data_IF_806269162218
#
_entry.id   IF_806269162218
#
_cell.length_a   1.000
_cell.length_b   1.000
_cell.length_c   1.000
_cell.angle_alpha   90.00
_cell.angle_beta   90.00
_cell.angle_gamma   90.00
#
_symmetry.space_group_name_H-M   'P 1'
#
loop_
_entity.id
_entity.type
_entity.pdbx_description
1 polymer ?
#
# COMPACT_ATOMS: atom_id res chain seq x y z
N UNK A 1 6.88 -14.98 20.79
CA UNK A 1 6.90 -16.38 21.61
C UNK A 1 5.72 -16.91 21.15
N UNK A 2 6.45 -18.24 20.57
CA UNK A 2 5.09 -19.49 19.80
C UNK A 2 5.02 -20.14 20.70
N UNK A 3 3.43 -20.49 20.67
CA UNK A 3 3.13 -21.78 22.22
C UNK A 3 2.65 -23.01 21.10
N UNK A 4 3.19 -23.93 21.59
CA UNK A 4 2.82 -25.38 20.89
C UNK A 4 1.56 -25.97 21.60
N UNK A 5 0.65 -25.85 21.10
CA UNK A 5 -0.67 -26.09 22.51
C UNK A 5 -1.10 -27.72 22.70
N UNK A 6 -0.68 -28.23 21.10
CA UNK A 6 -0.72 -30.18 21.27
C UNK A 6 0.78 -30.68 20.80
N UNK A 7 1.82 -30.64 21.62
CA UNK A 7 3.18 -31.28 21.13
C UNK A 7 3.05 -32.91 21.68
N UNK A 8 3.95 -33.42 20.69
CA UNK A 8 3.73 -35.17 21.52
C UNK A 8 5.15 -35.12 20.87
N UNK A 9 6.11 -35.77 22.34
CA UNK A 9 7.25 -35.61 22.53
C UNK A 9 7.77 -35.20 23.64
N UNK A 10 9.80 -34.77 23.34
CA UNK A 10 10.15 -34.62 24.85
C UNK A 10 10.05 -33.25 25.10
N UNK A 11 9.87 -32.27 23.80
CA UNK A 11 9.87 -30.43 23.76
C UNK A 11 8.65 -30.09 24.99
N UNK A 12 9.40 -29.05 25.68
CA UNK A 12 8.87 -28.69 26.97
C UNK A 12 7.72 -27.47 25.92
N UNK A 13 7.02 -26.93 26.63
CA UNK A 13 5.73 -26.12 26.46
C UNK A 13 6.60 -24.88 26.15
N UNK A 14 7.39 -24.11 26.46
CA UNK A 14 7.99 -22.99 26.44
C UNK A 14 9.00 -23.60 25.40
N UNK A 15 9.35 -24.58 24.59
CA UNK A 15 10.50 -24.22 23.56
C UNK A 15 10.39 -23.39 22.61
N UNK A 16 11.64 -22.97 23.05
CA UNK A 16 12.36 -21.72 21.81
C UNK A 16 12.34 -22.29 20.42
N UNK A 17 11.65 -21.75 19.82
CA UNK A 17 11.99 -22.26 17.72
C UNK A 17 12.71 -21.32 17.38
N UNK A 18 12.91 -20.33 17.17
CA UNK A 18 13.94 -19.44 17.17
C UNK A 18 14.23 -18.27 17.86
N UNK A 19 14.96 -17.33 18.21
CA UNK A 19 15.08 -16.08 18.50
C UNK A 19 15.98 -14.83 17.74
N UNK A 20 15.80 -13.75 17.32
CA UNK A 20 16.57 -12.67 17.42
C UNK A 20 16.10 -11.54 17.68
N UNK A 21 17.28 -10.48 17.90
CA UNK A 21 16.85 -9.56 18.23
C UNK A 21 17.52 -8.34 17.48
N UNK A 22 16.36 -7.61 16.97
CA UNK A 22 16.80 -6.13 16.60
C UNK A 22 17.23 -4.83 17.38
N UNK A 23 17.89 -3.95 16.85
CA UNK A 23 18.52 -2.80 17.25
C UNK A 23 18.17 -1.85 16.45
N UNK A 24 17.73 -1.00 16.28
CA UNK A 24 17.48 0.70 15.56
C UNK A 24 17.97 1.17 16.08
N UNK A 25 18.73 2.45 15.71
CA UNK A 25 18.93 3.59 16.00
C UNK A 25 18.81 4.72 14.75
N UNK A 26 18.12 5.57 15.12
CA UNK A 26 17.48 6.35 13.85
C UNK A 26 17.35 7.84 14.20
N UNK A 27 18.23 8.62 13.66
CA UNK A 27 18.18 10.17 13.08
C UNK A 27 18.28 11.18 12.32
N UNK A 28 17.50 12.01 12.66
CA UNK A 28 17.04 13.07 11.49
C UNK A 28 17.23 14.39 11.44
N UNK A 29 17.67 15.22 10.86
CA UNK A 29 17.85 17.08 10.72
C UNK A 29 16.91 17.40 9.63
N UNK A 30 16.63 18.53 9.56
CA UNK A 30 15.91 19.06 8.22
C UNK A 30 15.92 20.00 8.56
N UNK A 31 15.84 21.04 7.10
CA UNK A 31 15.91 22.33 7.18
C UNK A 31 14.39 22.73 6.00
N UNK A 32 13.55 23.82 6.52
CA UNK A 32 12.40 24.00 5.49
C UNK A 32 12.64 25.53 5.16
N UNK A 33 12.08 25.78 4.14
CA UNK A 33 12.47 27.24 3.66
C UNK A 33 11.18 27.54 2.61
N UNK A 34 10.54 28.58 2.88
CA UNK A 34 9.46 28.87 1.96
C UNK A 34 9.49 30.29 1.70
N UNK A 35 9.73 31.19 0.24
CA UNK A 35 10.10 32.06 0.03
C UNK A 35 8.81 32.86 -1.37
N UNK A 36 8.28 33.85 -0.75
CA UNK A 36 7.19 34.49 -1.52
C UNK A 36 7.78 35.86 -2.74
N UNK A 37 8.13 34.86 -4.23
CA UNK A 37 8.83 35.56 -5.17
C UNK A 37 8.20 36.71 -5.43
N UNK A 38 6.54 36.67 -6.52
CA UNK A 38 6.06 37.75 -6.33
C UNK A 38 4.83 37.34 -7.45
N UNK A 39 3.39 38.49 -7.84
CA UNK A 39 2.46 37.81 -8.12
C UNK A 39 1.94 36.74 -7.72
N UNK A 40 1.74 36.09 -6.61
CA UNK A 40 1.10 35.12 -6.55
C UNK A 40 1.90 33.64 -5.96
N UNK A 41 3.31 33.90 -6.64
CA UNK A 41 3.96 32.95 -6.82
C UNK A 41 5.25 32.72 -5.69
N UNK A 42 4.86 31.03 -4.92
CA UNK A 42 6.14 30.75 -3.76
C UNK A 42 6.92 29.89 -4.66
N UNK A 43 7.95 29.94 -3.53
CA UNK A 43 8.96 28.68 -3.85
C UNK A 43 9.05 28.00 -2.70
N UNK A 44 9.39 26.85 -2.49
CA UNK A 44 9.95 26.28 -1.22
C UNK A 44 10.88 24.91 -1.47
N UNK A 45 11.54 25.11 -0.42
CA UNK A 45 12.60 23.81 -0.34
C UNK A 45 12.67 23.27 1.11
N UNK A 46 12.67 21.82 1.30
CA UNK A 46 12.81 21.16 1.91
C UNK A 46 14.17 20.16 2.81
N UNK A 47 15.11 20.27 3.01
CA UNK A 47 16.02 19.19 3.12
C UNK A 47 16.45 18.62 4.33
N UNK A 48 16.12 17.23 3.90
CA UNK A 48 16.13 16.00 5.38
C UNK A 48 17.51 15.44 5.30
N UNK A 49 18.36 15.28 6.14
CA UNK A 49 19.26 14.14 5.75
C UNK A 49 18.71 13.17 7.18
N UNK A 50 18.98 11.84 6.97
CA UNK A 50 18.58 10.69 7.91
C UNK A 50 19.33 10.03 7.83
N UNK A 51 19.49 9.54 9.12
CA UNK A 51 21.23 8.63 9.55
C UNK A 51 20.76 7.21 10.58
N UNK A 52 20.60 5.95 10.10
CA UNK A 52 19.87 4.80 10.63
C UNK A 52 21.48 4.11 10.78
N UNK A 53 21.57 3.33 11.91
CA UNK A 53 22.21 2.19 12.37
C UNK A 53 21.21 1.30 12.79
N UNK A 54 21.12 -0.33 11.80
CA UNK A 54 20.25 -1.39 11.92
C UNK A 54 21.27 -2.55 12.21
N UNK A 55 20.96 -3.35 13.43
CA UNK A 55 21.54 -4.67 13.53
C UNK A 55 20.31 -5.49 14.06
N UNK A 56 20.43 -6.34 13.21
CA UNK A 56 20.07 -7.68 13.44
C UNK A 56 20.67 -8.91 14.02
N UNK A 57 20.57 -9.63 15.17
CA UNK A 57 21.90 -10.64 15.23
C UNK A 57 20.63 -11.93 15.56
N UNK A 58 21.28 -13.13 15.69
CA UNK A 58 20.24 -13.96 15.97
C UNK A 58 19.93 -15.56 15.03
N UNK A 59 18.74 -16.22 15.45
CA UNK A 59 18.38 -17.06 13.82
C UNK A 59 17.35 -16.58 13.14
N UNK A 60 17.09 -17.17 12.44
CA UNK A 60 15.47 -17.11 11.92
C UNK A 60 14.97 -18.48 11.87
N UNK A 61 13.75 -18.66 11.43
CA UNK A 61 13.21 -20.03 11.52
C UNK A 61 13.25 -20.94 10.10
N UNK A 62 14.68 -20.29 9.71
CA UNK A 62 14.84 -21.66 8.51
C UNK A 62 16.10 -22.55 8.91
N UNK A 63 15.48 -23.43 8.38
CA UNK A 63 16.49 -24.65 8.88
C UNK A 63 17.69 -25.16 7.75
N UNK A 64 19.12 -25.11 8.56
CA UNK A 64 20.00 -25.66 7.53
C UNK A 64 20.49 -27.01 8.04
N UNK A 65 19.90 -27.80 6.69
CA UNK A 65 19.99 -29.07 6.86
C UNK A 65 21.51 -29.61 7.02
N UNK A 66 22.51 -29.03 6.13
CA UNK A 66 23.59 -29.25 6.11
C UNK A 66 24.34 -28.80 7.44
N UNK A 67 24.21 -27.86 8.37
CA UNK A 67 24.60 -27.28 9.40
C UNK A 67 23.86 -27.98 10.59
N UNK A 68 22.86 -28.71 10.44
CA UNK A 68 21.83 -29.18 11.68
C UNK A 68 21.91 -28.20 12.57
N UNK A 69 21.52 -26.67 11.98
CA UNK A 69 21.03 -25.80 12.65
C UNK A 69 20.35 -25.07 12.04
N UNK A 70 19.30 -24.11 13.16
CA UNK A 70 19.09 -22.72 11.98
C UNK A 70 20.13 -21.99 11.39
N UNK A 71 19.63 -21.38 10.59
CA UNK A 71 20.05 -20.47 9.95
C UNK A 71 20.31 -19.00 10.46
N UNK A 72 21.90 -18.91 10.87
CA UNK A 72 22.56 -17.41 11.14
C UNK A 72 21.38 -15.87 10.76
N UNK A 73 20.88 -15.23 11.71
CA UNK A 73 20.41 -13.45 11.12
C UNK A 73 21.13 -12.91 11.90
N UNK A 74 22.47 -12.49 10.81
CA UNK A 74 23.31 -11.09 11.24
C UNK A 74 22.87 -10.23 9.91
N UNK A 75 22.48 -9.18 10.33
CA UNK A 75 22.39 -7.71 9.95
C UNK A 75 23.09 -6.95 10.18
N UNK A 76 24.29 -5.85 10.03
CA UNK A 76 24.82 -4.95 10.67
C UNK A 76 24.76 -3.83 8.85
N UNK A 77 23.85 -3.37 9.32
CA UNK A 77 23.92 -1.97 8.23
C UNK A 77 23.65 -0.44 8.57
N UNK A 78 24.44 0.13 7.69
CA UNK A 78 24.03 1.90 7.96
C UNK A 78 23.28 2.53 7.26
N UNK A 79 22.68 3.19 6.51
CA UNK A 79 22.04 4.28 5.84
C UNK A 79 22.07 5.50 6.31
N UNK A 80 22.27 6.15 5.20
CA UNK A 80 22.60 7.94 5.02
C UNK A 80 21.32 8.44 3.62
N UNK A 81 20.49 8.70 4.40
CA UNK A 81 19.95 9.28 3.16
C UNK A 81 19.53 10.73 3.11
N UNK A 82 19.51 11.50 2.30
CA UNK A 82 19.41 13.42 2.00
C UNK A 82 18.32 12.93 0.60
N UNK A 83 17.53 13.39 1.42
CA UNK A 83 15.63 13.38 0.69
C UNK A 83 15.36 14.72 0.62
N UNK A 84 15.59 15.52 -0.32
CA UNK A 84 15.29 16.91 -0.36
C UNK A 84 14.02 16.94 -1.43
N UNK A 85 13.33 18.01 -1.23
CA UNK A 85 12.16 18.50 -1.87
C UNK A 85 11.81 19.70 -2.13
N UNK A 86 11.47 19.86 -3.24
CA UNK A 86 11.60 21.69 -4.45
C UNK A 86 10.69 21.70 -4.76
N UNK A 87 9.95 22.70 -4.49
CA UNK A 87 8.63 22.99 -5.96
C UNK A 87 8.13 24.69 -5.91
N UNK A 88 7.83 24.29 -6.60
CA UNK A 88 6.58 25.89 -7.09
C UNK A 88 5.13 26.03 -6.37
N UNK A 89 4.55 26.96 -5.80
CA UNK A 89 3.25 27.25 -6.21
C UNK A 89 2.91 28.68 -6.73
N UNK A 90 1.90 28.56 -7.92
CA UNK A 90 1.73 29.57 -7.84
C UNK A 90 -0.16 29.92 -8.02
N UNK A 91 -0.63 31.32 -6.63
CA UNK A 91 -2.00 31.16 -6.77
C UNK A 91 -2.43 32.10 -8.18
N UNK A 92 -2.54 31.61 -8.96
CA UNK A 92 -2.76 32.79 -10.20
C UNK A 92 -3.58 33.68 -9.91
N UNK A 93 -5.06 33.32 -9.29
CA UNK A 93 -5.94 34.61 -8.37
C UNK A 93 -6.41 33.39 -7.15
N UNK A 94 -7.60 34.42 -6.75
CA UNK A 94 -7.88 33.46 -5.72
C UNK A 94 -8.99 31.97 -5.63
N UNK A 95 -8.86 31.66 -7.24
CA UNK A 95 -9.67 30.20 -7.48
C UNK A 95 -9.08 29.44 -8.52
N UNK A 96 -7.66 30.09 -8.76
CA UNK A 96 -6.84 29.19 -9.78
C UNK A 96 -5.44 29.14 -9.17
N UNK A 97 -4.84 27.91 -9.12
CA UNK A 97 -4.04 27.45 -8.38
C UNK A 97 -3.01 26.03 -9.18
N UNK A 98 -1.46 26.74 -9.60
CA UNK A 98 -0.43 26.07 -10.20
C UNK A 98 0.06 25.16 -8.95
N UNK A 99 0.88 24.31 -9.19
CA UNK A 99 2.11 23.71 -8.62
C UNK A 99 2.61 22.66 -9.03
N UNK A 100 4.35 22.64 -9.17
CA UNK A 100 5.04 21.36 -9.33
C UNK A 100 5.88 21.33 -8.26
N UNK A 101 6.57 19.94 -8.50
CA UNK A 101 7.21 19.52 -6.86
C UNK A 101 7.88 19.03 -7.73
N UNK A 102 9.60 18.54 -7.20
CA UNK A 102 10.56 17.35 -6.92
C UNK A 102 10.79 17.10 -5.41
N UNK A 103 10.89 15.19 -5.52
CA UNK A 103 11.71 14.99 -4.10
C UNK A 103 11.88 14.08 -4.46
N UNK A 104 13.47 13.71 -3.72
CA UNK A 104 13.68 12.52 -3.36
C UNK A 104 13.17 11.61 -1.96
N UNK A 105 12.74 10.55 -1.98
CA UNK A 105 12.27 9.79 -0.95
C UNK A 105 13.24 8.52 -1.10
N UNK A 106 14.00 8.86 -0.09
CA UNK A 106 14.62 6.88 0.53
C UNK A 106 14.50 6.26 2.08
N UNK A 107 14.29 4.65 1.52
CA UNK A 107 13.63 3.87 2.46
C UNK A 107 14.59 2.69 3.02
N UNK A 108 14.82 2.57 4.27
CA UNK A 108 15.46 1.33 4.97
C UNK A 108 14.33 0.45 4.61
N UNK A 109 14.72 -1.15 4.32
CA UNK A 109 14.09 -2.29 4.43
C UNK A 109 13.77 -2.75 6.00
N UNK A 110 12.25 -3.33 5.97
CA UNK A 110 11.84 -3.50 7.46
C UNK A 110 12.34 -4.89 8.03
N UNK A 111 12.39 -4.96 9.03
CA UNK A 111 12.55 -6.15 9.89
C UNK A 111 12.24 -7.35 9.24
N UNK A 112 10.85 -7.36 8.81
CA UNK A 112 10.54 -8.66 7.96
C UNK A 112 10.67 -9.25 6.91
N UNK A 113 11.77 -8.00 5.76
CA UNK A 113 12.29 -7.90 4.71
C UNK A 113 13.77 -8.70 4.88
N UNK A 114 14.38 -8.51 6.06
CA UNK A 114 15.39 -9.48 6.20
C UNK A 114 15.54 -10.68 6.73
N UNK A 115 14.01 -11.07 7.55
CA UNK A 115 13.78 -12.59 8.35
C UNK A 115 13.03 -13.20 7.49
N UNK A 116 12.21 -12.62 6.65
CA UNK A 116 11.13 -13.26 5.36
C UNK A 116 12.04 -13.98 4.52
N UNK A 117 13.02 -12.46 3.97
CA UNK A 117 13.38 -12.60 2.81
C UNK A 117 14.55 -13.80 2.13
N UNK A 118 15.15 -13.66 1.27
CA UNK A 118 16.23 -14.47 1.19
C UNK A 118 17.94 -14.28 1.78
N UNK A 119 17.90 -15.19 2.72
CA UNK A 119 19.19 -15.35 4.07
C UNK A 119 20.37 -15.35 2.79
N UNK A 120 20.54 -15.48 1.63
CA UNK A 120 21.53 -15.25 1.11
C UNK A 120 22.07 -13.88 0.06
N UNK A 121 21.11 -13.17 0.28
CA UNK A 121 20.47 -12.07 -0.27
C UNK A 121 19.90 -11.10 0.53
N UNK A 122 20.99 -10.18 1.28
CA UNK A 122 19.95 -9.40 2.00
C UNK A 122 18.94 -8.16 0.84
N UNK A 123 17.49 -7.61 1.52
CA UNK A 123 17.40 -6.40 0.76
C UNK A 123 18.07 -5.19 0.73
N UNK A 124 18.02 -4.50 -0.42
CA UNK A 124 18.61 -3.39 -0.27
C UNK A 124 17.34 -1.69 -0.11
N UNK A 125 17.94 -0.67 0.26
CA UNK A 125 16.98 0.23 0.11
C UNK A 125 16.52 0.93 -0.64
N UNK A 126 15.47 1.21 -1.01
CA UNK A 126 14.67 1.54 -1.93
C UNK A 126 14.69 3.61 -2.08
N UNK A 127 14.83 3.51 -3.35
CA UNK A 127 15.29 5.23 -3.65
C UNK A 127 13.92 5.40 -4.94
N UNK A 128 13.37 6.33 -4.38
CA UNK A 128 12.57 7.25 -5.28
C UNK A 128 13.02 8.43 -5.75
N UNK A 129 12.48 8.95 -7.11
CA UNK A 129 12.86 10.27 -8.00
C UNK A 129 10.71 10.54 -8.11
N UNK A 130 10.34 11.28 -6.97
CA UNK A 130 8.76 11.80 -7.66
C UNK A 130 8.95 13.33 -7.81
N UNK A 131 8.30 13.35 -9.42
CA UNK A 131 7.53 14.49 -9.92
C UNK A 131 6.39 14.40 -10.18
N UNK A 132 6.00 15.87 -9.47
CA UNK A 132 4.42 16.18 -9.42
C UNK A 132 4.25 17.49 -10.22
N UNK A 133 3.00 18.03 -11.00
CA UNK A 133 2.37 18.70 -11.46
C UNK A 133 1.04 18.99 -11.31
N UNK A 134 -0.04 19.66 -10.47
CA UNK A 134 -1.12 19.89 -10.31
C UNK A 134 -1.81 21.14 -10.39
N UNK A 135 -3.15 20.81 -11.27
CA UNK A 135 -3.76 22.45 -10.93
C UNK A 135 -4.88 22.44 -10.24
N UNK A 136 -5.47 23.31 -9.46
CA UNK A 136 -6.66 23.43 -8.77
C UNK A 136 -7.57 24.70 -9.16
N UNK A 137 -8.83 24.23 -9.56
CA UNK A 137 -9.66 25.39 -9.67
C UNK A 137 -10.44 25.55 -8.45
N UNK A 138 -11.22 26.34 -7.54
CA UNK A 138 -11.97 26.17 -6.45
C UNK A 138 -12.52 27.47 -6.97
N UNK A 139 -14.21 27.73 -6.29
CA UNK A 139 -14.70 28.46 -5.56
C UNK A 139 -16.09 28.00 -4.53
N UNK A 140 -16.83 29.07 -4.14
CA UNK A 140 -18.36 28.77 -3.59
C UNK A 140 -18.80 27.37 -3.62
N UNK A 141 -19.30 27.25 -4.87
CA UNK A 141 -19.98 25.79 -5.35
C UNK A 141 -19.32 24.43 -5.92
N UNK A 142 -17.78 24.93 -6.57
CA UNK A 142 -16.99 23.95 -7.31
C UNK A 142 -15.64 23.96 -6.90
N UNK A 143 -14.93 22.61 -6.64
CA UNK A 143 -13.68 22.58 -6.87
C UNK A 143 -13.53 21.51 -7.52
N UNK A 144 -12.53 21.56 -8.36
CA UNK A 144 -11.63 20.70 -9.52
C UNK A 144 -10.32 20.35 -9.79
N UNK A 145 -9.65 19.61 -9.61
CA UNK A 145 -8.30 19.28 -9.80
C UNK A 145 -7.81 18.45 -10.48
N UNK A 146 -6.41 18.34 -11.02
CA UNK A 146 -6.44 17.22 -11.51
C UNK A 146 -4.65 17.64 -11.32
N UNK A 147 -3.77 16.03 -10.89
CA UNK A 147 -2.99 15.98 -10.95
C UNK A 147 -1.98 14.83 -11.74
N UNK A 148 -0.82 15.51 -12.01
CA UNK A 148 -0.05 14.54 -12.77
C UNK A 148 1.50 14.31 -11.82
N UNK A 149 1.72 12.73 -11.90
CA UNK A 149 2.91 12.11 -11.04
C UNK A 149 3.65 11.33 -12.05
N UNK A 150 5.21 11.56 -11.69
CA UNK A 150 5.49 10.54 -12.24
C UNK A 150 6.96 9.98 -11.07
N UNK A 151 6.79 8.98 -10.96
CA UNK A 151 7.38 8.03 -9.90
C UNK A 151 8.30 7.18 -10.31
N UNK A 152 9.76 7.56 -10.14
CA UNK A 152 10.82 6.57 -10.77
C UNK A 152 11.77 5.45 -9.26
N UNK A 153 11.47 4.47 -9.61
CA UNK A 153 12.05 4.03 -8.38
C UNK A 153 13.72 3.10 -8.47
N UNK A 154 14.38 2.94 -8.07
CA UNK A 154 15.53 2.55 -7.84
C UNK A 154 15.45 1.01 -7.19
N UNK A 155 15.89 -0.29 -6.70
CA UNK A 155 15.50 -1.08 -5.93
C UNK A 155 14.30 -0.94 -5.01
N UNK A 156 13.25 -0.97 -5.77
CA UNK A 156 12.16 -0.59 -4.98
C UNK A 156 11.30 -2.34 -4.71
N UNK A 157 10.98 -1.79 -3.13
CA UNK A 157 10.77 -3.40 -2.53
C UNK A 157 9.06 -3.51 -2.48
N UNK A 158 8.63 -4.72 -3.42
CA UNK A 158 7.16 -4.60 -4.35
C UNK A 158 7.06 -5.87 -3.45
N UNK A 159 5.61 -6.31 -3.74
CA UNK A 159 5.37 -7.83 -3.26
C UNK A 159 5.31 -8.97 -4.61
N UNK A 160 5.68 -10.35 -3.99
CA UNK A 160 5.72 -11.09 -4.96
C UNK A 160 4.46 -12.09 -5.24
N UNK A 161 3.60 -11.57 -4.34
CA UNK A 161 2.44 -12.40 -4.19
C UNK A 161 2.30 -13.44 -3.07
N UNK A 162 3.60 -14.27 -2.86
CA UNK A 162 3.80 -15.16 -2.15
C UNK A 162 3.63 -14.84 -1.03
N UNK A 163 2.96 -15.66 0.10
CA UNK A 163 3.56 -15.39 1.36
C UNK A 163 4.34 -16.33 2.29
N UNK A 164 5.11 -15.93 3.24
CA UNK A 164 5.81 -17.07 4.28
C UNK A 164 4.78 -17.70 4.96
N UNK A 165 5.51 -18.88 5.91
CA UNK A 165 4.72 -19.73 6.50
C UNK A 165 3.43 -19.48 7.40
N UNK A 166 3.97 -18.44 8.16
CA UNK A 166 3.12 -17.77 8.81
C UNK A 166 1.83 -16.42 8.30
N UNK A 167 1.79 -16.98 7.01
CA UNK A 167 0.99 -15.61 6.12
C UNK A 167 1.09 -14.30 5.86
N UNK A 168 2.32 -13.73 6.28
CA UNK A 168 2.75 -12.60 5.63
C UNK A 168 3.09 -12.33 4.56
N UNK A 169 3.16 -11.03 3.38
CA UNK A 169 3.24 -11.06 2.12
C UNK A 169 4.96 -10.92 2.18
N UNK A 170 5.28 -11.96 1.32
CA UNK A 170 6.93 -11.54 0.77
C UNK A 170 7.10 -10.61 -0.26
N UNK A 171 8.30 -10.39 -0.12
CA UNK A 171 8.88 -8.90 -0.63
C UNK A 171 10.25 -9.40 -1.58
N UNK A 172 10.24 -8.88 -2.63
CA UNK A 172 11.74 -8.86 -3.22
C UNK A 172 11.96 -7.09 -3.83
N UNK A 173 13.39 -6.91 -3.89
CA UNK A 173 13.97 -5.55 -4.31
C UNK A 173 13.66 -6.21 -5.85
N UNK A 174 12.94 -5.37 -7.09
CA UNK A 174 13.40 -4.75 -8.29
C UNK A 174 14.04 -3.57 -8.67
N UNK A 175 15.62 -4.16 -9.71
CA UNK A 175 15.67 -2.96 -9.76
C UNK A 175 15.48 -1.47 -10.62
N UNK A 176 14.22 -1.82 -11.52
CA UNK A 176 13.66 -0.59 -11.68
C UNK A 176 12.44 -0.73 -12.00
N UNK A 177 11.71 0.24 -11.31
CA UNK A 177 9.92 0.25 -11.79
C UNK A 177 9.99 2.00 -11.64
N UNK A 178 8.66 2.12 -12.20
CA UNK A 178 8.13 3.44 -12.01
C UNK A 178 6.65 2.94 -11.86
N UNK A 179 6.01 4.28 -11.31
CA UNK A 179 4.59 4.57 -11.32
C UNK A 179 4.16 6.01 -11.45
N UNK A 180 3.15 6.16 -12.82
CA UNK A 180 2.33 7.21 -13.40
C UNK A 180 1.26 7.76 -13.58
N UNK A 181 0.51 8.67 -13.21
CA UNK A 181 -0.58 8.83 -13.60
C UNK A 181 -1.14 10.29 -13.31
N UNK A 182 -2.38 10.23 -13.89
CA UNK A 182 -3.23 11.34 -13.46
C UNK A 182 -4.60 11.04 -12.62
N UNK A 183 -4.56 11.78 -11.32
CA UNK A 183 -5.32 11.73 -10.47
C UNK A 183 -6.41 13.64 -10.49
N UNK A 184 -7.80 12.61 -11.07
CA UNK A 184 -8.83 14.16 -11.06
C UNK A 184 -9.70 13.73 -9.87
N UNK A 185 -9.57 15.45 -9.40
CA UNK A 185 -10.98 15.51 -8.03
C UNK A 185 -11.70 16.41 -8.82
N UNK A 186 -13.23 16.09 -8.00
CA UNK A 186 -14.25 17.21 -8.46
C UNK A 186 -15.18 16.91 -6.86
N UNK A 187 -15.16 18.57 -6.45
CA UNK A 187 -16.40 18.68 -5.50
C UNK A 187 -17.83 19.82 -5.70
N UNK A 188 -18.56 19.05 -6.10
CA UNK A 188 -19.89 20.35 -5.92
C UNK A 188 -20.43 20.12 -5.27
N UNK A 189 -20.40 21.60 -4.47
CA UNK A 189 -21.79 21.98 -3.81
C UNK A 189 -22.49 23.00 -3.88
N UNK A 190 -23.31 23.00 -4.74
CA UNK A 190 -24.30 23.40 -5.42
C UNK A 190 -25.12 24.43 -4.30
N UNK A 191 -25.97 23.52 -3.22
CA UNK A 191 -26.61 24.30 -2.15
C UNK A 191 -26.30 23.42 -0.78
N UNK A 192 -26.90 24.23 0.29
CA UNK A 192 -26.35 23.59 1.47
C UNK A 192 -26.61 22.14 1.71
N UNK A 193 -27.37 22.00 1.14
CA UNK A 193 -28.02 20.26 1.86
C UNK A 193 -27.74 19.56 1.18
N UNK A 194 -26.41 19.31 -0.31
CA UNK A 194 -26.29 18.77 -0.83
C UNK A 194 -24.72 19.12 -1.38
N UNK A 195 -23.97 17.81 -1.38
CA UNK A 195 -22.44 18.12 -1.81
C UNK A 195 -22.19 16.59 -2.41
N UNK A 196 -21.60 16.23 -3.56
CA UNK A 196 -20.85 15.73 -4.33
C UNK A 196 -19.39 16.07 -4.48
N UNK A 197 -18.37 14.50 -4.06
CA UNK A 197 -17.19 14.26 -4.23
C UNK A 197 -17.33 13.22 -5.16
N UNK A 198 -15.85 13.92 -6.11
CA UNK A 198 -15.61 12.63 -7.27
C UNK A 198 -14.31 12.74 -7.43
N UNK A 199 -13.36 11.91 -7.17
CA UNK A 199 -11.94 11.13 -7.47
C UNK A 199 -11.87 10.00 -8.59
N UNK A 200 -10.67 10.02 -9.33
CA UNK A 200 -10.20 9.13 -10.44
C UNK A 200 -9.16 9.11 -10.21
N UNK A 201 -8.72 7.93 -10.25
CA UNK A 201 -6.49 7.55 -10.79
C UNK A 201 -6.87 6.91 -11.88
N UNK A 202 -6.00 7.22 -13.18
CA UNK A 202 -5.79 6.71 -13.69
C UNK A 202 -4.23 6.26 -14.06
N UNK A 203 -3.27 5.16 -13.54
CA UNK A 203 -2.42 5.00 -13.75
C UNK A 203 -1.22 3.79 -14.48
N UNK A 204 -0.19 4.06 -14.34
CA UNK A 204 0.42 2.85 -15.42
C UNK A 204 1.75 2.14 -13.96
N UNK A 205 2.04 1.23 -13.98
CA UNK A 205 2.86 0.62 -12.52
C UNK A 205 3.58 -0.16 -13.26
N UNK A 206 4.87 -0.25 -13.46
CA UNK A 206 5.76 -0.81 -14.05
C UNK A 206 6.88 -1.86 -13.58
N UNK A 207 7.12 -2.76 -13.52
CA UNK A 207 8.65 -2.85 -13.53
C UNK A 207 9.41 -3.43 -14.92
N UNK A 208 10.40 -2.43 -14.72
CA UNK A 208 11.55 -2.92 -16.07
C UNK A 208 12.18 -3.66 -16.07
N UNK A 209 12.57 -4.84 -17.24
CA UNK A 209 13.56 -6.21 -17.40
C UNK A 209 13.29 -6.85 -15.86
N UNK A 210 12.29 -7.02 -15.60
CA UNK A 210 11.59 -8.04 -14.23
C UNK A 210 12.35 -9.52 -14.92
N UNK A 211 12.38 -10.04 -13.78
CA UNK A 211 13.04 -11.48 -13.98
C UNK A 211 12.41 -12.08 -12.81
N UNK A 212 11.34 -13.25 -13.72
CA UNK A 212 10.48 -14.08 -12.89
C UNK A 212 11.67 -15.83 -12.84
N UNK A 213 11.76 -15.55 -11.27
CA UNK A 213 12.30 -16.88 -10.90
C UNK A 213 11.02 -17.91 -10.21
N UNK A 214 11.08 -19.16 -11.35
CA UNK A 214 10.12 -20.61 -10.98
C UNK A 214 10.62 -21.67 -10.69
N UNK A 215 10.36 -22.03 -9.54
CA UNK A 215 10.86 -23.22 -8.78
C UNK A 215 10.55 -24.61 -9.79
N UNK A 216 11.03 -25.17 -9.58
CA UNK A 216 10.50 -26.64 -10.21
C UNK A 216 11.16 -27.93 -9.22
N UNK A 217 10.08 -28.04 -8.73
CA UNK A 217 10.05 -29.46 -8.02
C UNK A 217 9.97 -31.02 -8.13
N UNK A 218 10.43 -31.68 -7.12
CA UNK A 218 10.18 -33.30 -7.16
C UNK A 218 9.53 -33.39 -6.31
N UNK A 219 8.14 -33.40 -5.74
CA UNK A 219 7.63 -33.77 -4.70
C UNK A 219 7.47 -32.13 -4.29
N UNK A 220 7.96 -32.18 -2.71
CA UNK A 220 8.72 -31.32 -1.71
C UNK A 220 10.23 -30.83 -1.68
N UNK A 221 10.99 -31.39 -3.04
CA UNK A 221 12.02 -31.45 -3.15
C UNK A 221 12.40 -30.37 -4.39
N UNK A 222 13.07 -29.27 -4.16
CA UNK A 222 13.52 -28.21 -5.27
C UNK A 222 14.41 -28.62 -5.91
N UNK A 223 14.37 -28.48 -6.82
CA UNK A 223 14.96 -29.61 -7.89
C UNK A 223 16.26 -28.09 -8.87
N UNK A 224 15.45 -27.08 -8.99
CA UNK A 224 16.19 -26.14 -10.21
C UNK A 224 15.11 -25.19 -9.93
N UNK A 225 15.71 -23.97 -10.47
CA UNK A 225 14.73 -22.66 -10.86
C UNK A 225 14.98 -21.97 -12.23
N UNK A 226 13.83 -21.71 -13.07
CA UNK A 226 14.29 -21.61 -14.47
C UNK A 226 14.08 -19.89 -14.01
N UNK A 227 14.50 -19.23 -14.95
CA UNK A 227 14.47 -17.48 -14.93
C UNK A 227 14.05 -17.29 -15.91
N UNK A 228 12.92 -16.30 -16.23
CA UNK A 228 12.35 -16.16 -17.21
C UNK A 228 12.30 -14.77 -17.50
N UNK A 229 12.85 -13.65 -18.52
CA UNK A 229 12.74 -12.49 -18.47
C UNK A 229 12.07 -11.64 -19.39
N UNK A 230 11.14 -10.60 -18.64
CA UNK A 230 10.05 -9.99 -18.93
C UNK A 230 10.65 -8.34 -19.53
N UNK A 231 10.53 -7.98 -20.25
CA UNK A 231 10.91 -6.27 -21.35
C UNK A 231 10.10 -5.38 -19.84
N UNK A 232 8.97 -5.60 -19.47
CA UNK A 232 7.95 -5.12 -18.52
C UNK A 232 7.10 -5.53 -18.43
N UNK A 233 6.91 -5.29 -16.76
CA UNK A 233 5.53 -5.93 -16.55
C UNK A 233 4.86 -5.08 -15.70
N UNK A 234 3.49 -5.63 -14.94
CA UNK A 234 2.53 -4.36 -14.16
C UNK A 234 3.41 -4.62 -12.64
N UNK A 235 3.10 -4.21 -12.09
CA UNK A 235 3.29 -4.31 -10.12
C UNK A 235 2.23 -5.00 -9.70
N UNK A 236 2.49 -6.20 -9.36
CA UNK A 236 1.55 -6.48 -8.54
C UNK A 236 0.85 -5.87 -7.31
N UNK A 237 -0.79 -5.96 -7.04
CA UNK A 237 -1.85 -5.02 -6.00
C UNK A 237 -2.04 -3.37 -6.45
N UNK A 238 -1.38 -3.58 -7.97
CA UNK A 238 -1.62 -2.09 -8.65
C UNK A 238 -2.64 -2.11 -9.93
N UNK A 239 -4.07 -1.91 -9.10
CA UNK A 239 -4.69 -1.76 -10.31
C UNK A 239 -4.21 -0.04 -11.23
N UNK A 240 -4.85 -0.08 -12.59
CA UNK A 240 -4.62 0.60 -13.15
C UNK A 240 -5.42 1.54 -13.62
N UNK A 241 -6.65 1.63 -12.64
CA UNK A 241 -8.03 2.34 -12.73
C UNK A 241 -8.59 2.54 -11.09
N UNK A 242 -8.70 3.37 -10.43
CA UNK A 242 -9.31 3.79 -9.51
C UNK A 242 -10.62 4.96 -9.20
N UNK A 243 -11.68 4.67 -8.81
CA UNK A 243 -12.77 5.78 -8.71
C UNK A 243 -13.14 5.60 -7.51
N UNK A 244 -13.35 6.37 -6.41
CA UNK A 244 -14.48 7.02 -5.53
C UNK A 244 -15.08 7.92 -5.83
N UNK A 245 -16.36 7.75 -5.03
CA UNK A 245 -17.39 9.03 -5.32
C UNK A 245 -18.67 9.00 -4.18
N UNK A 246 -18.80 10.28 -3.53
CA UNK A 246 -19.69 10.48 -2.62
C UNK A 246 -20.94 11.53 -2.97
N UNK A 247 -21.46 10.53 -2.52
CA UNK A 247 -23.00 11.78 -2.55
C UNK A 247 -23.35 12.52 -1.21
N UNK A 248 -23.79 13.26 -0.42
CA UNK A 248 -23.63 13.34 0.91
C UNK A 248 -25.26 14.61 0.64
N UNK A 249 -26.12 14.11 1.46
CA UNK A 249 -27.38 14.92 2.16
C UNK A 249 -27.61 15.38 3.11
N UNK A 250 -28.04 16.48 3.44
CA UNK A 250 -27.32 17.34 4.83
C UNK A 250 -28.82 18.13 5.19
N UNK A 251 -29.53 17.99 6.20
CA UNK A 251 -30.91 18.57 5.62
C UNK A 251 -31.60 18.19 7.69
N UNK A 252 -31.36 19.47 8.01
CA UNK A 252 -32.48 19.62 9.58
C UNK A 252 -32.07 18.38 10.55
N UNK A 253 -30.44 18.25 10.43
CA UNK A 253 -29.73 17.26 11.70
C UNK A 253 -29.79 15.85 10.94
N UNK A 254 -30.75 15.81 9.85
CA UNK A 254 -30.30 14.44 9.24
C UNK A 254 -29.72 14.55 8.18
N UNK A 255 -28.41 13.28 8.31
CA UNK A 255 -27.14 12.97 6.83
C UNK A 255 -27.88 11.99 6.52
N UNK A 256 -27.57 11.56 5.01
CA UNK A 256 -27.38 10.69 4.37
C UNK A 256 -26.16 10.68 3.27
N UNK A 257 -25.40 9.93 3.36
CA UNK A 257 -24.21 9.25 2.37
C UNK A 257 -23.61 8.23 2.28
N UNK A 258 -24.39 8.45 0.46
CA UNK A 258 -23.80 7.22 -0.53
C UNK A 258 -22.20 7.17 -0.95
N UNK A 259 -21.63 6.54 -0.28
CA UNK A 259 -20.02 6.03 -0.46
C UNK A 259 -19.98 5.09 -2.05
N UNK A 260 -19.38 5.01 -3.06
CA UNK A 260 -18.93 3.85 -3.55
C UNK A 260 -17.49 4.01 -4.08
N UNK A 261 -16.82 2.81 -4.44
CA UNK A 261 -15.54 2.66 -4.53
C UNK A 261 -15.69 1.30 -6.54
N UNK A 262 -15.03 1.99 -6.91
CA UNK A 262 -14.67 1.05 -7.90
C UNK A 262 -13.20 0.90 -7.90
N UNK A 263 -12.85 -0.36 -8.33
CA UNK A 263 -11.29 -0.96 -8.12
C UNK A 263 -10.80 -1.82 -9.68
N UNK A 264 -9.99 -1.20 -10.43
CA UNK A 264 -10.02 -2.21 -11.59
C UNK A 264 -9.41 -3.36 -10.97
N UNK A 265 -8.91 -4.11 -12.08
CA UNK A 265 -8.59 -5.43 -12.21
C UNK A 265 -7.06 -5.68 -11.42
N UNK A 266 -6.37 -6.64 -10.88
CA UNK A 266 -5.19 -5.97 -10.24
C UNK A 266 -4.67 -7.79 -10.37
N UNK A 267 -2.75 -7.88 -11.08
CA UNK A 267 -2.19 -9.35 -10.91
C UNK A 267 -1.81 -9.23 -9.34
N UNK A 268 -1.81 -10.62 -8.93
CA UNK A 268 -1.51 -10.87 -7.85
C UNK A 268 -0.07 -10.82 -8.08
N UNK A 269 0.62 -11.37 -9.15
CA UNK A 269 2.31 -11.42 -9.14
C UNK A 269 2.67 -10.24 -10.22
N UNK A 270 4.32 -10.46 -9.92
CA UNK A 270 5.14 -9.14 -10.74
C UNK A 270 5.01 -9.70 -12.24
N UNK A 271 4.88 -11.14 -12.37
CA UNK A 271 4.75 -11.87 -13.90
C UNK A 271 3.56 -11.40 -14.81
N UNK A 272 2.47 -10.82 -14.29
CA UNK A 272 1.53 -10.45 -15.56
C UNK A 272 0.68 -11.82 -15.91
N UNK A 273 0.64 -12.95 -14.64
CA UNK A 273 -0.09 -14.08 -14.87
C UNK A 273 -1.62 -14.07 -14.98
N UNK A 274 -2.22 -14.21 -16.19
CA UNK A 274 -3.16 -13.52 -16.10
C UNK A 274 -4.45 -14.76 -15.43
N UNK A 275 -3.97 -16.24 -15.48
CA UNK A 275 -4.76 -16.90 -14.35
C UNK A 275 -4.55 -16.53 -12.63
N UNK A 276 -3.64 -15.59 -12.19
CA UNK A 276 -3.53 -14.89 -10.67
C UNK A 276 -3.59 -13.42 -10.75
N UNK A 277 -5.32 -13.34 -11.02
CA UNK A 277 -5.93 -11.91 -10.91
C UNK A 277 -6.83 -12.05 -10.13
N UNK A 278 -7.07 -10.31 -9.18
CA UNK A 278 -8.14 -10.53 -8.84
C UNK A 278 -8.86 -9.55 -9.64
N UNK A 279 -10.57 -9.75 -9.87
CA UNK A 279 -10.83 -9.12 -10.51
C UNK A 279 -11.49 -7.77 -9.90
N UNK A 280 -12.18 -7.05 -11.11
CA UNK A 280 -12.69 -5.69 -10.96
C UNK A 280 -13.48 -5.48 -9.87
N UNK A 281 -14.25 -4.91 -9.05
CA UNK A 281 -14.97 -4.75 -8.93
C UNK A 281 -15.87 -3.52 -8.27
N UNK A 282 -16.98 -3.11 -7.81
CA UNK A 282 -17.61 -2.36 -7.42
C UNK A 282 -18.62 -1.99 -6.33
N UNK A 283 -18.48 -1.14 -5.10
CA UNK A 283 -18.86 -1.69 -3.24
C UNK A 283 -19.46 -0.38 -3.17
N UNK A 284 -20.61 -0.23 -2.68
CA UNK A 284 -20.99 1.07 -2.13
C UNK A 284 -21.51 0.86 -1.05
N UNK A 285 -21.12 1.76 -0.21
CA UNK A 285 -21.90 2.23 1.88
C UNK A 285 -22.42 3.08 1.80
N UNK A 286 -23.30 2.87 2.52
CA UNK A 286 -25.01 4.12 2.81
C UNK A 286 -24.82 4.04 4.33
N UNK A 287 -24.39 5.52 4.74
CA UNK A 287 -24.50 6.49 5.83
C UNK A 287 -25.77 7.40 6.32
N UNK A 288 -26.72 6.66 6.82
CA UNK A 288 -27.69 7.58 7.55
C UNK A 288 -27.07 8.20 9.38
N UNK A 289 -27.68 9.18 9.45
CA UNK A 289 -27.47 9.42 10.89
C UNK A 289 -28.36 10.66 11.00
N UNK A 290 -28.93 10.92 12.19
CA UNK A 290 -29.74 11.87 12.71
C UNK A 290 -29.45 12.70 14.20
N UNK A 291 -28.96 13.30 14.38
CA UNK A 291 -28.37 14.59 15.21
C UNK A 291 -29.43 15.32 15.90
N UNK A 292 -29.76 15.46 16.97
CA UNK A 292 -30.72 16.33 18.09
C UNK A 292 -30.27 17.15 18.92
N UNK A 293 -30.59 18.11 19.58
CA UNK A 293 -30.11 18.66 20.58
C UNK A 293 -31.08 18.82 21.93
N UNK A 294 -30.77 18.17 23.18
CA UNK A 294 -31.71 17.70 24.12
C UNK A 294 -31.71 18.78 25.27
N UNK A 295 -30.25 19.83 24.46
CA UNK A 295 -30.62 21.21 25.41
C UNK A 295 -30.44 21.04 27.14
N UNK A 296 -29.99 19.99 27.88
CA UNK A 296 -30.06 20.10 29.23
C UNK A 296 -28.21 19.52 29.66
N UNK A 297 -28.40 18.54 29.70
CA UNK A 297 -26.75 17.75 30.44
C UNK A 297 -26.24 17.44 28.64
N UNK A 298 -27.06 16.56 27.93
CA UNK A 298 -26.67 16.19 26.91
C UNK A 298 -26.31 17.67 25.93
N UNK A 299 -25.80 18.16 24.97
CA UNK A 299 -25.57 19.13 23.93
C UNK A 299 -25.91 18.40 22.74
N UNK A 300 -25.61 17.26 22.18
CA UNK A 300 -26.35 16.97 20.97
C UNK A 300 -25.92 15.44 21.13
N UNK A 301 -26.93 14.82 20.85
CA UNK A 301 -26.98 12.81 20.57
C UNK A 301 -27.10 13.09 19.00
N UNK A 302 -26.43 11.87 18.60
CA UNK A 302 -26.41 11.13 17.01
C UNK A 302 -26.77 10.09 16.92
N UNK A 303 -28.00 9.67 16.46
CA UNK A 303 -28.14 8.19 16.22
C UNK A 303 -27.44 7.89 14.02
N UNK A 304 -27.25 7.06 14.56
CA UNK A 304 -26.50 6.40 13.18
C UNK A 304 -26.31 5.20 12.63
N UNK A 305 -26.78 4.80 11.32
CA UNK A 305 -26.79 3.52 10.75
C UNK A 305 -25.50 3.32 9.83
N UNK A 306 -24.42 2.38 9.37
CA UNK A 306 -23.56 2.24 8.10
C UNK A 306 -24.25 0.78 7.54
N UNK A 307 -24.85 0.72 6.51
CA UNK A 307 -24.85 -0.17 5.38
C UNK A 307 -24.01 -0.33 4.72
N UNK A 308 -22.97 -1.39 5.20
CA UNK A 308 -21.63 -1.79 4.14
C UNK A 308 -22.22 -2.81 3.37
N UNK A 309 -21.52 -2.33 1.83
CA UNK A 309 -21.55 -3.40 0.55
C UNK A 309 -23.03 -3.29 0.48
N UNK A 310 -23.68 -2.21 0.30
CA UNK A 310 -25.60 -2.05 0.12
C UNK A 310 -26.41 -3.01 -0.66
N UNK A 311 -25.28 -3.43 -2.06
CA UNK A 311 -25.92 -4.14 -3.17
C UNK A 311 -24.88 -5.78 -3.10
N UNK A 312 -24.83 -5.96 -2.05
CA UNK A 312 -24.16 -7.33 -1.90
C UNK A 312 -23.24 -7.89 -2.78
N UNK A 313 -22.49 -6.75 -3.18
CA UNK A 313 -21.17 -7.43 -4.36
C UNK A 313 -20.31 -8.30 -4.13
N UNK A 314 -20.07 -9.95 -4.46
CA UNK A 314 -19.43 -10.45 -4.40
C UNK A 314 -17.88 -10.21 -4.62
N UNK A 315 -16.97 -10.10 -4.07
CA UNK A 315 -15.59 -9.49 -4.29
C UNK A 315 -14.32 -9.95 -3.57
N UNK A 316 -13.56 -9.59 -3.84
CA UNK A 316 -12.11 -10.08 -3.23
C UNK A 316 -11.30 -8.96 -3.30
N UNK A 317 -10.86 -8.47 -2.26
CA UNK A 317 -9.64 -7.30 -1.95
C UNK A 317 -8.27 -7.48 -2.22
N UNK A 318 -7.55 -9.01 -1.83
CA UNK A 318 -6.49 -9.57 -1.73
C UNK A 318 -6.37 -10.68 -1.55
N UNK A 319 -5.33 -11.83 -1.86
CA UNK A 319 -5.13 -12.86 -2.30
C UNK A 319 -3.83 -13.17 -2.30
N UNK A 320 -3.62 -14.21 -2.45
CA UNK A 320 -1.41 -14.69 -2.22
C UNK A 320 -1.86 -15.71 -3.68
N UNK A 321 -1.10 -15.80 -4.43
CA UNK A 321 -0.43 -16.99 -5.50
C UNK A 321 1.06 -16.92 -5.71
N UNK A 322 1.15 -17.92 -6.13
CA UNK A 322 2.60 -18.50 -6.55
C UNK A 322 2.57 -19.78 -7.87
N UNK A 323 3.59 -19.58 -8.33
CA UNK A 323 3.99 -20.58 -10.08
C UNK A 323 5.20 -21.33 -9.40
N UNK A 324 4.95 -22.47 -9.70
CA UNK A 324 5.95 -23.65 -9.71
C UNK A 324 5.98 -24.64 -11.42
N UNK A 325 6.64 -25.37 -11.34
CA UNK A 325 7.19 -26.30 -12.42
C UNK A 325 7.18 -27.19 -11.83
N UNK A 326 6.43 -28.25 -11.99
CA UNK A 326 6.73 -30.13 -11.14
C UNK A 326 7.36 -30.85 -12.24
N UNK A 327 8.82 -31.47 -12.09
CA UNK A 327 9.61 -32.15 -13.02
C UNK A 327 8.84 -32.96 -14.34
N UNK A 328 8.00 -33.56 -13.82
CA UNK A 328 6.91 -34.44 -14.41
C UNK A 328 6.06 -33.24 -15.26
N UNK A 329 5.55 -32.19 -15.02
CA UNK A 329 4.66 -31.54 -15.89
C UNK A 329 5.16 -30.72 -16.75
N UNK A 330 5.17 -30.68 -18.30
CA UNK A 330 5.75 -29.83 -19.22
C UNK A 330 4.78 -28.41 -19.40
N UNK A 331 4.01 -28.01 -17.85
CA UNK A 331 3.44 -27.06 -17.97
C UNK A 331 3.02 -26.00 -16.56
N UNK A 332 3.28 -25.25 -16.53
CA UNK A 332 3.65 -23.91 -15.51
C UNK A 332 2.38 -24.10 -14.39
N UNK A 333 2.22 -24.53 -13.10
CA UNK A 333 1.43 -24.69 -11.95
C UNK A 333 0.91 -23.86 -11.45
N UNK A 334 -0.34 -23.04 -11.68
CA UNK A 334 -0.48 -21.86 -11.02
C UNK A 334 -1.51 -22.03 -9.74
N UNK A 335 -0.73 -21.66 -8.28
CA UNK A 335 -1.80 -21.67 -7.04
C UNK A 335 -2.06 -20.29 -6.44
N UNK A 336 -3.21 -20.12 -6.03
CA UNK A 336 -3.86 -18.68 -5.26
C UNK A 336 -4.75 -18.90 -4.69
N UNK A 337 -5.00 -18.25 -3.23
CA UNK A 337 -5.87 -18.28 -2.69
C UNK A 337 -6.46 -16.46 -2.65
N UNK A 338 -7.51 -16.62 -2.18
CA UNK A 338 -8.25 -15.09 -2.22
C UNK A 338 -9.31 -15.25 -0.76
N UNK A 339 -9.25 -13.56 -0.68
CA UNK A 339 -9.91 -13.28 0.36
C UNK A 339 -10.95 -12.24 0.33
N UNK A 340 -11.95 -13.59 0.53
CA UNK A 340 -13.31 -12.94 0.29
C UNK A 340 -14.01 -11.68 1.12
N UNK A 341 -14.79 -11.41 0.11
CA UNK A 341 -14.83 -9.65 1.14
C UNK A 341 -16.55 -10.06 1.81
N UNK A 342 -16.44 -9.65 3.07
CA UNK A 342 -18.33 -9.47 3.80
C UNK A 342 -19.69 -9.22 2.85
N UNK A 343 -20.54 -9.94 2.61
CA UNK A 343 -21.69 -9.44 1.88
C UNK A 343 -22.38 -8.41 2.74
N UNK A 344 -23.47 -7.61 2.25
CA UNK A 344 -24.18 -6.84 3.08
C UNK A 344 -23.88 -7.01 4.45
N UNK A 345 -23.85 -6.18 5.28
CA UNK A 345 -23.66 -5.65 6.84
C UNK A 345 -24.18 -4.48 7.28
N UNK A 346 -24.42 -4.51 8.47
CA UNK A 346 -25.15 -3.30 8.86
C UNK A 346 -24.60 -2.98 10.47
N UNK A 347 -24.25 -2.06 10.57
CA UNK A 347 -23.42 -1.51 11.61
C UNK A 347 -24.22 0.00 12.31
N UNK A 348 -25.04 -0.06 13.58
CA UNK A 348 -25.66 1.01 14.61
C UNK A 348 -24.62 1.75 15.07
N UNK A 349 -25.10 3.52 15.65
CA UNK A 349 -24.22 3.81 16.62
C UNK A 349 -24.45 4.88 16.89
N UNK A 350 -24.27 5.14 18.56
CA UNK A 350 -24.59 6.24 19.10
C UNK A 350 -23.55 6.91 19.34
N UNK A 351 -24.11 8.28 19.38
CA UNK A 351 -22.70 9.68 19.95
C UNK A 351 -23.84 10.23 20.54
N UNK A 352 -22.67 10.61 21.98
CA UNK A 352 -23.42 11.76 23.03
C UNK A 352 -22.25 12.88 22.91
N UNK A 353 -22.43 14.16 23.02
CA UNK A 353 -21.67 14.98 23.33
C UNK A 353 -22.25 16.07 24.45
N UNK A 354 -21.29 15.79 25.64
CA UNK A 354 -21.88 16.91 26.55
C UNK A 354 -21.51 18.64 26.55
#
# INVERSE_FOLDING_TARGET
MTWVKNYIGALSPDHEYYRNQSKKTDGNIYLKASYDLTGGLSAYADLQYRHIDYTIDGANDKYDWNKNALRPLAVDKKFDFFNPKVGLNWNINSNHRVYASFSVAQKEPTRNNYTDGNPDSYPKAEKLLDYEAGYTFANHWLTAGANFYYMDYTDQLVLTGALNDIGEALTENVPNSYRMGIELMLGIKPCKWFQWDINATWSKNRIKNFVENIPIYDGWNLLDIVSVSHKSTRIAFSPDFLLNNRFAFTYQGFEAALQSQFVGKQYMTNAEVEALTLDKYFVSNLNLAYTFKPRKVVKEVTLGVTVYNLFNEEYENNGWASSSYDKDVNHRINSAGYAAQAGTNVMGHVSFRF
#
